data_IF_756568142898
#
_entry.id   IF_756568142898
#
_cell.length_a   1.000
_cell.length_b   1.000
_cell.length_c   1.000
_cell.angle_alpha   90.00
_cell.angle_beta   90.00
_cell.angle_gamma   90.00
#
_symmetry.space_group_name_H-M   'P 1'
#
loop_
_entity.id
_entity.type
_entity.pdbx_description
1 polymer ?
#
# COMPACT_ATOMS: atom_id res chain seq x y z
N UNK A 1 -23.32 -9.22 21.01
CA UNK A 1 -23.56 -7.97 21.57
C UNK A 1 -22.67 -7.14 21.00
N UNK A 2 -23.96 -6.61 19.80
CA UNK A 2 -23.17 -5.96 18.69
C UNK A 2 -22.24 -4.46 18.83
N UNK A 3 -20.95 -4.69 18.29
CA UNK A 3 -19.69 -3.73 18.58
C UNK A 3 -20.32 -2.15 18.50
N UNK A 4 -20.25 -1.07 19.03
CA UNK A 4 -20.67 0.28 19.06
C UNK A 4 -20.21 0.77 17.55
N UNK A 5 -19.37 0.16 17.52
CA UNK A 5 -18.40 0.88 15.80
C UNK A 5 -19.55 0.15 14.39
N UNK A 6 -19.99 -0.95 15.10
CA UNK A 6 -20.82 -2.08 13.97
C UNK A 6 -21.80 -1.21 13.24
N UNK A 7 -22.55 -0.58 14.65
CA UNK A 7 -23.94 0.42 14.79
C UNK A 7 -23.37 1.49 13.81
N UNK A 8 -22.72 2.21 13.99
CA UNK A 8 -21.93 3.27 13.10
C UNK A 8 -21.72 2.71 11.56
N UNK A 9 -21.08 1.64 11.52
CA UNK A 9 -20.35 1.00 10.05
C UNK A 9 -22.41 0.90 9.44
N UNK A 10 -23.17 -0.02 10.29
CA UNK A 10 -24.83 0.17 9.95
C UNK A 10 -25.15 1.31 9.55
N UNK A 11 -25.20 2.31 10.28
CA UNK A 11 -25.80 3.32 10.41
C UNK A 11 -25.49 4.37 8.62
N UNK A 12 -24.37 4.35 8.69
CA UNK A 12 -23.48 5.11 7.58
C UNK A 12 -23.64 4.08 6.31
N UNK A 13 -23.72 3.12 6.38
CA UNK A 13 -24.41 1.97 4.90
C UNK A 13 -26.08 2.23 4.68
N UNK A 14 -26.46 2.15 5.78
CA UNK A 14 -27.89 3.06 5.73
C UNK A 14 -28.85 4.47 4.67
N UNK A 15 -27.11 5.19 5.61
CA UNK A 15 -27.72 6.36 4.73
C UNK A 15 -26.38 7.17 4.45
N UNK A 16 -25.73 7.32 3.08
CA UNK A 16 -24.96 7.64 2.40
C UNK A 16 -24.85 9.57 2.67
N UNK A 17 -25.44 10.18 2.91
CA UNK A 17 -26.21 11.47 3.89
C UNK A 17 -25.82 11.73 5.24
N UNK A 18 -26.00 11.10 5.54
CA UNK A 18 -25.88 10.80 7.29
C UNK A 18 -24.66 11.36 7.64
N UNK A 19 -24.24 12.77 8.80
CA UNK A 19 -23.07 13.57 8.99
C UNK A 19 -23.47 13.12 10.66
N UNK A 20 -22.46 12.42 11.11
CA UNK A 20 -21.89 11.93 12.36
C UNK A 20 -21.49 12.66 13.15
N UNK A 21 -22.37 13.66 13.98
CA UNK A 21 -22.13 14.68 14.66
C UNK A 21 -21.37 14.45 16.10
N UNK A 22 -21.63 13.30 16.69
CA UNK A 22 -20.93 13.05 18.05
C UNK A 22 -20.15 11.23 18.02
N UNK A 23 -19.30 11.90 17.80
CA UNK A 23 -18.31 9.79 17.91
C UNK A 23 -17.04 10.23 18.33
N UNK A 24 -16.71 11.52 18.38
CA UNK A 24 -15.55 11.75 19.71
C UNK A 24 -15.26 11.04 20.98
N UNK A 25 -16.43 10.40 21.46
CA UNK A 25 -16.91 9.97 22.62
C UNK A 25 -16.18 8.23 22.57
N UNK A 26 -16.20 7.66 21.16
CA UNK A 26 -16.18 6.37 20.69
C UNK A 26 -13.99 6.38 21.09
N UNK A 27 -13.51 7.37 20.88
CA UNK A 27 -12.25 7.61 21.61
C UNK A 27 -11.81 7.19 23.20
N UNK A 28 -12.26 6.44 23.57
CA UNK A 28 -12.74 5.79 25.03
C UNK A 28 -11.32 5.10 25.93
N UNK A 29 -11.45 4.41 27.11
CA UNK A 29 -10.26 4.05 27.49
C UNK A 29 -10.36 2.63 27.11
N UNK A 30 -11.42 1.84 26.35
CA UNK A 30 -11.33 0.29 26.13
C UNK A 30 -10.97 0.78 24.36
N UNK A 31 -11.30 1.66 24.05
CA UNK A 31 -10.50 2.02 22.91
C UNK A 31 -9.06 1.79 22.22
N UNK A 32 -8.83 2.95 23.29
CA UNK A 32 -7.08 3.39 23.72
C UNK A 32 -6.68 1.62 24.07
N UNK A 33 -7.15 1.23 25.06
CA UNK A 33 -6.82 -0.11 25.71
C UNK A 33 -6.42 -1.39 24.59
N UNK A 34 -7.41 -1.56 23.57
CA UNK A 34 -7.74 -2.18 22.29
C UNK A 34 -6.59 -2.03 21.09
N UNK A 35 -6.43 -0.54 21.14
CA UNK A 35 -5.54 -0.03 20.46
C UNK A 35 -4.14 -0.65 20.75
N UNK A 36 -3.78 -0.59 21.96
CA UNK A 36 -2.32 -0.77 22.72
C UNK A 36 -1.95 -2.11 22.43
N UNK A 37 -3.39 -2.81 22.55
CA UNK A 37 -3.20 -4.37 22.36
C UNK A 37 -2.54 -4.94 20.71
N UNK A 38 -3.37 -4.08 20.40
CA UNK A 38 -3.02 -4.11 18.70
C UNK A 38 -1.84 -3.65 18.18
N UNK A 39 -1.22 -2.82 18.86
CA UNK A 39 0.38 -2.55 18.32
C UNK A 39 1.50 -3.54 18.61
N UNK A 40 1.95 -3.68 17.58
CA UNK A 40 3.14 -4.71 17.87
C UNK A 40 4.30 -4.12 18.72
N UNK A 41 4.89 -4.99 19.53
CA UNK A 41 6.20 -5.17 20.07
C UNK A 41 7.42 -4.67 19.46
N UNK A 42 8.46 -3.94 20.02
CA UNK A 42 9.86 -3.80 19.46
C UNK A 42 9.84 -3.16 17.83
N UNK A 43 8.95 -1.93 18.18
CA UNK A 43 8.66 -0.93 17.44
C UNK A 43 9.67 0.49 17.26
N UNK A 44 9.90 0.93 16.42
CA UNK A 44 10.94 2.32 16.70
C UNK A 44 9.93 3.11 17.57
N UNK A 45 10.79 3.92 18.50
CA UNK A 45 10.05 5.10 19.15
C UNK A 45 9.77 6.04 18.22
N UNK A 46 9.16 7.34 19.26
CA UNK A 46 8.74 8.38 18.53
C UNK A 46 10.63 9.61 19.47
N UNK A 47 9.70 10.86 19.30
CA UNK A 47 10.68 11.70 20.38
C UNK A 47 10.69 11.83 21.83
N UNK A 48 9.65 10.96 22.31
CA UNK A 48 9.31 10.73 23.69
C UNK A 48 9.77 9.30 24.11
N UNK A 49 10.76 8.32 23.45
CA UNK A 49 11.56 7.85 23.61
C UNK A 49 10.56 6.49 24.11
N UNK A 50 9.85 6.23 24.16
CA UNK A 50 8.47 5.71 24.75
C UNK A 50 7.81 4.20 24.42
N UNK A 51 8.37 2.75 24.72
CA UNK A 51 8.31 1.86 24.45
C UNK A 51 6.54 1.33 24.65
N UNK A 52 6.49 0.34 23.88
CA UNK A 52 5.08 -0.35 24.22
C UNK A 52 5.04 -1.19 25.38
N UNK A 53 6.22 -2.26 25.93
CA UNK A 53 6.23 -2.37 26.96
C UNK A 53 6.48 -1.63 28.27
N UNK A 54 7.58 -0.55 28.06
CA UNK A 54 7.16 0.75 29.58
C UNK A 54 5.77 1.20 29.57
N UNK A 55 5.07 1.35 28.39
CA UNK A 55 3.55 1.63 28.37
C UNK A 55 2.57 1.01 29.13
N UNK A 56 3.14 -0.09 28.80
CA UNK A 56 2.60 -1.46 29.16
C UNK A 56 2.04 -1.27 30.76
N UNK A 57 3.53 -1.18 31.80
CA UNK A 57 3.66 -1.46 32.73
C UNK A 57 2.93 -0.20 33.78
N UNK A 58 2.26 0.70 33.53
CA UNK A 58 1.00 1.46 34.26
C UNK A 58 0.27 1.80 33.00
N UNK A 59 -0.26 1.04 32.18
CA UNK A 59 -1.36 1.04 31.22
C UNK A 59 -2.61 1.90 31.56
N UNK A 60 -3.32 1.31 32.73
CA UNK A 60 -4.94 1.57 33.08
C UNK A 60 -4.60 3.10 33.74
N UNK A 61 -3.61 3.79 33.98
CA UNK A 61 -3.14 5.13 34.93
C UNK A 61 -2.97 5.63 33.37
N UNK A 62 -2.12 5.46 32.64
CA UNK A 62 -1.60 6.07 31.46
C UNK A 62 -3.08 6.59 30.61
N UNK A 63 -3.84 5.47 30.09
CA UNK A 63 -5.32 5.57 29.09
C UNK A 63 -5.93 6.36 30.12
N UNK A 64 -6.17 6.22 31.06
CA UNK A 64 -7.40 7.12 31.91
C UNK A 64 -6.56 8.45 31.59
N UNK A 65 -5.47 8.52 32.07
CA UNK A 65 -5.09 10.53 31.93
C UNK A 65 -4.86 10.62 30.69
N UNK A 66 -4.66 9.77 29.66
CA UNK A 66 -4.86 10.30 28.13
C UNK A 66 -6.11 10.84 27.56
N UNK A 67 -6.99 9.78 28.11
CA UNK A 67 -8.65 9.83 28.36
C UNK A 67 -9.07 11.25 28.41
N UNK A 68 -8.49 11.75 29.86
CA UNK A 68 -8.79 12.65 30.33
C UNK A 68 -8.41 13.95 29.77
N UNK A 69 -7.09 13.92 29.04
CA UNK A 69 -6.11 15.00 28.46
C UNK A 69 -7.28 15.10 26.77
N UNK A 70 -7.40 14.26 26.37
CA UNK A 70 -8.79 14.56 25.22
C UNK A 70 -9.74 15.14 25.51
N UNK A 71 -10.22 14.51 26.45
CA UNK A 71 -12.01 15.37 26.78
C UNK A 71 -12.07 16.93 27.21
N UNK A 72 -10.50 16.49 28.37
CA UNK A 72 -10.25 18.27 28.32
C UNK A 72 -9.68 19.12 27.33
N UNK A 73 -9.36 18.70 26.38
CA UNK A 73 -9.23 18.90 25.09
C UNK A 73 -7.73 20.03 25.33
N UNK A 74 -6.48 19.14 26.11
CA UNK A 74 -5.56 19.62 26.23
C UNK A 74 -4.72 18.81 25.85
N UNK A 75 -5.24 17.44 24.95
CA UNK A 75 -4.14 16.46 24.51
C UNK A 75 -3.50 17.33 23.26
N UNK A 76 -2.20 17.24 23.04
CA UNK A 76 -1.63 17.85 22.09
C UNK A 76 -0.84 16.78 21.40
N UNK A 77 -0.88 16.46 20.49
CA UNK A 77 0.08 15.16 19.10
C UNK A 77 1.50 16.10 19.46
N UNK A 78 2.67 14.65 19.38
CA UNK A 78 4.14 15.55 19.67
C UNK A 78 4.41 15.35 18.06
N UNK A 79 5.93 16.04 17.48
CA UNK A 79 6.80 15.73 16.73
C UNK A 79 6.77 14.96 16.56
N UNK A 80 6.33 14.22 15.18
CA UNK A 80 7.04 13.21 14.54
C UNK A 80 8.40 12.83 14.27
N UNK A 81 9.28 12.09 14.64
CA UNK A 81 10.43 11.96 14.62
C UNK A 81 10.92 11.49 13.04
N UNK A 82 11.40 12.01 12.26
CA UNK A 82 12.16 11.47 11.87
C UNK A 82 13.08 10.58 11.29
N UNK A 83 13.26 9.87 10.19
CA UNK A 83 13.96 8.67 10.08
C UNK A 83 14.22 8.14 8.77
N UNK A 84 15.12 7.92 7.88
CA UNK A 84 15.18 7.45 6.51
C UNK A 84 15.33 6.21 6.38
N UNK A 85 14.12 5.62 5.33
CA UNK A 85 14.42 4.26 5.06
C UNK A 85 15.00 4.19 3.49
N UNK A 86 16.10 3.42 3.06
CA UNK A 86 15.97 3.19 1.74
C UNK A 86 15.03 3.33 0.78
N UNK A 87 14.91 3.92 -0.40
CA UNK A 87 13.68 3.66 -1.27
C UNK A 87 14.26 2.88 -2.54
N UNK A 88 15.56 3.12 -2.84
CA UNK A 88 16.60 2.64 -3.79
C UNK A 88 18.01 3.12 -3.68
N UNK A 89 19.18 2.76 -4.43
CA UNK A 89 20.29 3.14 -4.05
C UNK A 89 20.98 4.40 -3.73
N UNK A 90 20.34 5.45 -4.28
CA UNK A 90 20.22 6.72 -4.84
C UNK A 90 19.33 7.66 -4.15
N UNK A 91 17.94 7.67 -3.35
CA UNK A 91 17.09 7.92 -2.55
C UNK A 91 16.54 7.43 -0.94
N UNK A 92 16.39 7.96 -0.52
CA UNK A 92 15.74 7.51 0.48
C UNK A 92 13.91 7.61 0.47
N UNK A 93 13.30 7.20 1.77
CA UNK A 93 12.10 7.79 2.00
C UNK A 93 11.96 8.13 3.43
N UNK A 94 11.60 9.22 3.54
CA UNK A 94 11.43 9.65 4.96
C UNK A 94 10.12 9.19 5.22
N UNK A 95 10.33 8.68 6.84
CA UNK A 95 9.30 8.40 7.68
C UNK A 95 8.99 9.14 8.88
N UNK A 96 8.19 9.99 9.35
CA UNK A 96 7.59 10.25 10.76
C UNK A 96 7.32 9.42 11.81
N UNK A 97 7.86 8.70 12.76
CA UNK A 97 7.80 8.34 13.58
C UNK A 97 6.90 8.87 14.87
N UNK A 98 5.79 8.74 15.18
CA UNK A 98 4.82 8.75 16.15
C UNK A 98 5.08 9.16 18.01
N UNK A 99 4.84 9.77 18.34
CA UNK A 99 4.76 8.79 20.20
C UNK A 99 3.92 8.17 20.20
N UNK A 100 4.58 7.36 21.72
CA UNK A 100 3.73 6.14 22.01
C UNK A 100 1.71 5.79 21.88
N UNK A 101 2.08 7.35 22.28
CA UNK A 101 0.52 7.88 23.22
C UNK A 101 -0.23 7.81 21.25
N UNK A 102 -0.02 8.70 20.55
CA UNK A 102 -0.32 9.60 19.76
C UNK A 102 -0.25 8.08 18.35
N UNK A 103 0.18 7.42 18.44
CA UNK A 103 -0.05 5.76 17.63
C UNK A 103 -1.72 5.52 18.33
N UNK A 104 -1.40 5.40 19.70
CA UNK A 104 -2.87 4.29 20.17
C UNK A 104 -3.82 5.76 19.92
N UNK A 105 -3.95 6.55 19.94
CA UNK A 105 -5.37 7.94 19.61
C UNK A 105 -5.04 7.76 18.12
N UNK A 106 -4.19 7.63 16.94
CA UNK A 106 -4.20 7.69 15.45
C UNK A 106 -4.79 6.40 15.75
N UNK A 107 -4.38 5.32 16.13
CA UNK A 107 -4.97 3.89 16.05
C UNK A 107 -6.75 3.89 15.84
N UNK A 108 -7.07 4.63 17.14
CA UNK A 108 -8.73 4.45 17.68
C UNK A 108 -9.20 5.81 16.60
N UNK A 109 -9.07 6.36 16.34
CA UNK A 109 -9.07 7.47 15.72
C UNK A 109 -10.15 6.58 13.88
N UNK A 110 -8.44 6.03 13.59
CA UNK A 110 -8.48 5.08 12.15
C UNK A 110 -9.70 4.14 12.46
N UNK A 111 -10.10 3.58 13.40
CA UNK A 111 -10.76 2.36 13.47
C UNK A 111 -12.28 3.29 13.71
N UNK A 112 -12.27 4.44 13.67
CA UNK A 112 -13.82 5.35 14.30
C UNK A 112 -13.99 5.43 12.64
N UNK A 113 -12.81 6.26 11.94
CA UNK A 113 -12.94 6.74 10.31
C UNK A 113 -13.70 5.16 9.35
N UNK A 114 -13.01 4.39 10.26
CA UNK A 114 -13.12 2.81 9.34
C UNK A 114 -14.84 2.53 9.04
N UNK A 115 -15.16 2.67 10.00
CA UNK A 115 -16.38 2.01 10.58
C UNK A 115 -17.62 3.15 9.61
N UNK A 116 -17.03 4.22 9.46
CA UNK A 116 -17.85 5.19 8.47
C UNK A 116 -17.29 5.41 6.82
N UNK A 117 -16.23 5.48 6.52
CA UNK A 117 -16.11 5.43 5.30
C UNK A 117 -15.68 4.32 4.31
N UNK A 118 -15.51 2.88 5.22
CA UNK A 118 -15.65 1.66 4.46
C UNK A 118 -16.71 1.50 3.90
N UNK A 119 -18.12 1.75 4.12
CA UNK A 119 -19.45 1.93 3.23
C UNK A 119 -19.31 2.85 2.36
N UNK A 120 -18.66 3.73 2.15
CA UNK A 120 -18.44 4.94 1.13
C UNK A 120 -17.46 4.75 0.48
N UNK A 121 -16.48 3.84 0.46
CA UNK A 121 -15.48 3.83 -0.47
C UNK A 121 -15.97 3.03 -1.41
N UNK A 122 -15.42 3.88 -2.66
CA UNK A 122 -15.70 2.91 -3.95
C UNK A 122 -14.84 1.14 -4.10
N UNK A 123 -15.75 0.12 -4.57
CA UNK A 123 -15.43 -1.17 -4.78
C UNK A 123 -13.84 -1.15 -5.50
N UNK A 124 -13.72 -0.70 -6.42
CA UNK A 124 -12.51 0.37 -7.42
C UNK A 124 -11.05 0.38 -6.10
N UNK A 125 -11.47 0.65 -5.55
CA UNK A 125 -10.38 1.53 -4.66
C UNK A 125 -10.00 -0.31 -3.45
N UNK A 126 -8.18 -0.70 -3.56
CA UNK A 126 -7.93 -1.53 -2.62
C UNK A 126 -6.87 -1.46 -1.50
N UNK A 127 -6.21 -0.06 -1.24
CA UNK A 127 -4.95 0.13 -0.87
C UNK A 127 -5.54 0.46 0.52
N UNK A 128 -4.74 -0.16 1.28
CA UNK A 128 -4.93 0.29 3.37
C UNK A 128 -6.43 -0.12 2.98
N UNK A 129 -7.22 -0.93 3.14
CA UNK A 129 -8.43 -1.00 3.43
C UNK A 129 -8.39 -2.77 4.17
N UNK A 130 -9.59 -2.60 5.10
CA UNK A 130 -9.37 -4.12 5.76
C UNK A 130 -10.40 -5.23 4.71
N UNK A 131 -9.56 -6.08 4.81
CA UNK A 131 -10.34 -7.24 3.65
C UNK A 131 -10.16 -7.34 2.08
N UNK A 132 -9.34 -5.89 1.73
CA UNK A 132 -8.79 -5.58 0.22
C UNK A 132 -7.31 -5.75 0.30
N UNK A 133 -7.09 -7.10 -0.23
CA UNK A 133 -5.73 -7.25 -0.64
C UNK A 133 -5.12 -6.72 -2.13
N UNK A 134 -3.67 -6.09 -2.26
CA UNK A 134 -3.17 -6.17 -3.92
C UNK A 134 -3.79 -7.15 -4.51
N UNK A 135 -3.84 -8.79 -4.59
CA UNK A 135 -3.85 -9.68 -5.70
C UNK A 135 -5.48 -9.39 -5.30
N UNK A 136 -6.73 -8.78 -4.85
CA UNK A 136 -7.96 -8.66 -5.31
C UNK A 136 -7.70 -7.61 -6.64
N UNK A 137 -7.00 -6.25 -6.28
CA UNK A 137 -7.21 -5.61 -7.34
C UNK A 137 -6.56 -5.84 -8.74
N UNK A 138 -5.34 -6.88 -8.53
CA UNK A 138 -4.79 -7.93 -9.59
C UNK A 138 -5.77 -8.84 -10.35
N UNK A 139 -6.72 -9.66 -9.35
CA UNK A 139 -7.84 -10.00 -10.36
C UNK A 139 -8.90 -9.45 -10.77
N UNK A 140 -9.27 -7.77 -10.20
CA UNK A 140 -10.08 -7.03 -10.95
C UNK A 140 -9.56 -6.76 -12.18
N UNK A 141 -8.28 -6.85 -12.24
CA UNK A 141 -7.73 -5.98 -13.30
C UNK A 141 -7.71 -6.90 -14.11
N UNK A 142 -7.47 -8.31 -13.44
CA UNK A 142 -7.19 -9.40 -14.97
C UNK A 142 -8.94 -9.67 -15.75
N UNK A 143 -10.13 -9.38 -15.02
CA UNK A 143 -11.08 -9.83 -15.27
C UNK A 143 -11.65 -8.70 -16.20
N UNK A 144 -11.54 -7.23 -16.00
CA UNK A 144 -11.40 -6.06 -16.99
C UNK A 144 -11.02 -6.41 -17.84
N UNK A 145 -9.53 -6.91 -18.22
CA UNK A 145 -9.06 -7.14 -19.50
C UNK A 145 -8.75 -7.36 -20.19
N UNK A 146 -9.33 -8.96 -19.41
CA UNK A 146 -9.47 -10.15 -20.68
C UNK A 146 -11.13 -10.13 -20.62
N UNK A 147 -12.21 -9.76 -19.45
CA UNK A 147 -13.24 -10.23 -20.21
C UNK A 147 -13.90 -8.74 -21.29
N UNK A 148 -13.13 -7.48 -20.62
CA UNK A 148 -14.13 -6.41 -20.92
C UNK A 148 -13.43 -5.88 -22.57
N UNK A 149 -14.03 -4.76 -23.14
CA UNK A 149 -13.62 -4.39 -24.38
C UNK A 149 -12.47 -3.52 -24.48
N UNK A 150 -11.49 -3.61 -23.42
CA UNK A 150 -10.41 -2.60 -22.86
C UNK A 150 -9.39 -2.70 -23.57
N UNK A 151 -8.98 -1.70 -24.68
CA UNK A 151 -7.54 -1.58 -25.95
C UNK A 151 -6.92 -0.45 -25.51
N UNK A 152 -7.04 0.24 -24.15
CA UNK A 152 -6.23 1.37 -23.52
C UNK A 152 -5.83 1.31 -22.87
N UNK A 153 -5.20 1.63 -21.68
CA UNK A 153 -4.60 1.27 -20.19
C UNK A 153 -3.53 2.74 -19.89
N UNK A 154 -4.59 3.51 -19.31
CA UNK A 154 -3.59 4.99 -18.76
C UNK A 154 -3.57 4.39 -17.41
N UNK A 155 -1.49 4.25 -17.66
CA UNK A 155 -1.04 4.04 -16.02
C UNK A 155 -0.49 5.37 -14.91
N UNK A 156 -1.09 5.93 -14.27
CA UNK A 156 -0.90 7.01 -13.59
C UNK A 156 -0.42 7.11 -12.21
N UNK A 157 0.70 7.78 -11.38
CA UNK A 157 0.77 8.01 -10.31
C UNK A 157 0.95 9.58 -10.23
N UNK A 158 0.48 9.62 -8.50
CA UNK A 158 0.59 10.87 -8.20
C UNK A 158 1.99 11.35 -7.44
N UNK A 159 2.99 12.56 -7.97
CA UNK A 159 3.86 12.77 -7.73
C UNK A 159 4.03 12.98 -6.09
N UNK A 160 4.18 12.98 -5.18
CA UNK A 160 4.67 12.66 -3.88
C UNK A 160 3.92 13.04 -3.38
N UNK A 161 2.63 11.94 -3.19
CA UNK A 161 0.56 12.77 -2.85
C UNK A 161 0.95 12.95 -1.64
N UNK A 162 1.48 11.83 -0.60
CA UNK A 162 1.28 12.16 1.11
C UNK A 162 2.47 13.57 1.41
N UNK A 163 3.13 14.15 1.03
CA UNK A 163 3.78 15.32 0.73
C UNK A 163 2.78 16.47 0.48
N UNK A 164 1.86 16.09 -0.21
CA UNK A 164 1.10 17.65 -0.92
C UNK A 164 0.03 17.38 -0.84
N UNK A 165 -0.41 16.52 0.43
CA UNK A 165 -2.04 16.40 0.95
C UNK A 165 -2.40 17.76 1.21
N UNK A 166 -3.40 18.33 1.03
CA UNK A 166 -3.75 19.89 1.52
C UNK A 166 -4.46 19.47 2.68
N UNK A 167 -4.38 19.93 3.61
CA UNK A 167 -5.02 20.16 4.93
C UNK A 167 -6.15 20.73 4.79
N UNK A 168 -6.71 21.84 4.35
CA UNK A 168 -7.91 22.27 4.19
C UNK A 168 -8.93 21.63 3.20
N UNK A 169 -8.24 21.19 2.16
CA UNK A 169 -9.35 20.34 1.16
C UNK A 169 -9.49 18.99 1.96
N UNK A 170 -8.56 18.40 2.97
CA UNK A 170 -9.03 17.13 3.51
C UNK A 170 -9.80 17.41 4.85
N UNK A 171 -10.07 18.51 5.53
CA UNK A 171 -11.07 18.37 6.32
C UNK A 171 -11.93 19.07 6.47
N UNK A 172 -11.92 19.96 4.55
CA UNK A 172 -13.57 19.96 3.73
C UNK A 172 -14.45 18.54 3.47
N UNK A 173 -13.35 17.67 3.14
CA UNK A 173 -14.01 15.98 2.54
C UNK A 173 -14.11 15.55 3.70
N UNK A 174 -13.87 15.55 4.91
CA UNK A 174 -13.88 14.91 6.51
C UNK A 174 -15.03 15.70 6.89
N UNK A 175 -15.81 16.86 6.29
CA UNK A 175 -16.99 17.53 7.01
C UNK A 175 -18.28 16.91 6.66
N UNK A 176 -17.88 16.56 5.79
CA UNK A 176 -19.07 15.87 4.76
C UNK A 176 -19.83 14.60 5.50
N UNK A 177 -18.84 13.69 6.12
CA UNK A 177 -19.68 12.74 6.99
C UNK A 177 -19.39 12.87 8.71
N UNK A 178 -18.48 13.81 9.02
CA UNK A 178 -18.49 14.24 9.46
C UNK A 178 -18.58 15.40 10.63
N UNK A 179 -19.57 15.32 11.61
CA UNK A 179 -19.98 16.80 12.18
C UNK A 179 -19.42 17.10 13.21
N UNK A 180 -18.71 15.85 13.90
CA UNK A 180 -18.27 15.82 15.18
C UNK A 180 -17.09 17.37 15.16
N UNK A 181 -17.21 18.31 16.08
CA UNK A 181 -16.04 19.27 15.85
C UNK A 181 -14.70 18.90 16.53
N UNK A 182 -14.97 17.81 17.66
CA UNK A 182 -13.76 17.15 18.35
C UNK A 182 -12.77 16.47 17.77
N UNK A 183 -13.44 16.02 16.51
CA UNK A 183 -12.70 14.84 15.72
C UNK A 183 -11.93 15.96 14.55
N UNK A 184 -12.51 16.81 14.18
CA UNK A 184 -11.86 18.09 13.43
C UNK A 184 -10.91 18.46 14.20
N UNK A 185 -10.67 19.11 15.31
CA UNK A 185 -9.78 19.68 16.14
C UNK A 185 -9.12 18.29 16.13
N UNK A 186 -8.97 17.26 16.17
CA UNK A 186 -8.17 15.99 16.90
C UNK A 186 -7.17 15.77 15.06
N UNK A 187 -8.25 15.55 14.41
CA UNK A 187 -6.96 15.41 12.55
C UNK A 187 -6.38 16.65 12.47
N UNK A 188 -6.71 17.81 12.79
CA UNK A 188 -6.54 18.98 12.52
C UNK A 188 -5.01 19.03 13.23
N UNK A 189 -5.12 19.02 14.73
CA UNK A 189 -3.81 18.89 15.61
C UNK A 189 -2.83 18.01 15.07
N UNK A 190 -3.09 16.54 14.61
CA UNK A 190 -2.29 15.33 14.25
C UNK A 190 -1.35 16.22 12.91
N UNK A 191 -2.35 16.24 12.30
CA UNK A 191 -1.53 17.27 10.95
C UNK A 191 -0.83 18.18 10.66
N UNK A 192 -1.31 19.33 12.38
CA UNK A 192 0.00 19.95 12.59
C UNK A 192 0.84 20.00 13.31
N UNK A 193 1.46 18.87 13.21
CA UNK A 193 1.68 18.47 15.21
C UNK A 193 3.72 18.62 14.28
N UNK A 194 4.01 18.77 13.08
CA UNK A 194 5.03 18.87 12.94
C UNK A 194 6.08 17.21 12.72
N UNK A 195 7.11 17.48 12.70
CA UNK A 195 8.28 16.97 12.36
C UNK A 195 9.59 17.41 13.23
N UNK A 196 10.07 16.48 13.92
CA UNK A 196 11.54 16.41 14.60
C UNK A 196 12.92 15.95 13.96
N UNK A 197 13.70 16.82 13.42
CA UNK A 197 14.91 16.16 12.95
C UNK A 197 16.39 16.65 13.44
N UNK A 198 16.82 15.83 13.90
CA UNK A 198 18.38 15.94 14.71
C UNK A 198 18.03 17.13 15.93
N UNK A 199 16.52 17.52 16.74
CA UNK A 199 16.45 18.21 17.72
C UNK A 199 16.02 19.49 17.39
N UNK A 200 16.06 19.82 15.83
CA UNK A 200 15.07 20.71 15.47
C UNK A 200 13.50 20.46 15.06
N UNK A 201 12.89 21.45 15.39
CA UNK A 201 11.53 21.35 14.92
C UNK A 201 10.81 21.70 13.71
N UNK A 202 10.42 21.00 12.71
CA UNK A 202 9.82 21.52 10.98
C UNK A 202 8.19 21.93 11.40
N UNK A 203 7.50 23.30 10.85
CA UNK A 203 5.96 22.64 10.98
C UNK A 203 5.55 22.14 9.91
N UNK A 204 4.63 21.45 9.93
CA UNK A 204 4.11 20.57 8.70
C UNK A 204 2.64 21.32 8.16
N UNK A 205 3.35 22.56 7.09
CA UNK A 205 2.30 23.37 6.36
C UNK A 205 1.42 22.37 5.55
N UNK A 206 2.04 21.65 4.73
CA UNK A 206 1.19 20.41 3.80
C UNK A 206 1.45 18.53 3.55
N UNK A 207 0.79 18.33 3.23
CA UNK A 207 1.19 16.38 3.30
C UNK A 207 0.52 15.77 4.49
N UNK A 208 0.95 14.77 4.98
CA UNK A 208 0.56 13.62 5.75
C UNK A 208 1.54 13.08 6.21
N UNK A 209 1.84 13.04 7.85
CA UNK A 209 3.21 12.10 8.01
C UNK A 209 3.42 10.58 7.86
N UNK A 210 4.87 10.19 6.89
CA UNK A 210 4.10 9.19 6.28
C UNK A 210 4.67 8.28 7.17
N UNK A 211 4.21 7.08 7.75
CA UNK A 211 4.34 6.09 8.71
C UNK A 211 3.47 6.87 10.47
N UNK A 212 2.98 7.55 10.02
CA UNK A 212 1.38 7.83 11.33
C UNK A 212 0.18 6.71 10.64
N UNK A 213 -0.50 6.46 11.98
CA UNK A 213 -1.21 5.02 11.78
C UNK A 213 -2.34 5.39 10.78
N UNK A 214 -3.06 6.64 11.04
CA UNK A 214 -3.90 7.23 10.85
C UNK A 214 -4.02 7.65 9.12
N UNK A 215 -3.09 8.26 8.95
CA UNK A 215 -2.45 8.53 7.61
C UNK A 215 -3.19 7.48 6.11
N UNK A 216 -2.77 6.67 6.30
CA UNK A 216 -3.52 6.07 5.49
C UNK A 216 -5.00 6.02 4.94
N UNK A 217 -5.84 6.23 6.17
CA UNK A 217 -7.41 6.30 6.09
C UNK A 217 -7.36 7.66 5.48
N UNK A 218 -7.00 8.90 6.04
CA UNK A 218 -6.87 9.88 5.68
C UNK A 218 -6.83 10.55 3.96
N UNK A 219 -5.55 9.42 3.81
CA UNK A 219 -5.01 9.88 2.30
C UNK A 219 -6.15 9.07 1.39
N UNK A 220 -6.80 8.04 1.64
CA UNK A 220 -8.23 7.13 0.95
C UNK A 220 -9.23 8.28 0.80
N UNK A 221 -9.69 8.80 2.14
CA UNK A 221 -10.59 9.82 2.40
C UNK A 221 -10.65 10.87 1.15
N UNK A 222 -9.21 11.74 1.39
CA UNK A 222 -9.02 12.34 -0.05
C UNK A 222 -9.14 11.88 -1.33
N UNK A 223 -8.35 10.69 -1.53
CA UNK A 223 -8.50 10.46 -3.03
C UNK A 223 -10.23 9.53 -3.57
N UNK A 224 -10.27 9.54 -2.34
CA UNK A 224 -12.22 9.12 -2.53
C UNK A 224 -12.87 10.02 -3.11
N UNK A 225 -13.06 11.74 -3.00
CA UNK A 225 -13.29 12.75 -3.29
C UNK A 225 -12.62 12.77 -4.73
N UNK A 226 -11.39 13.35 -4.49
CA UNK A 226 -10.56 14.27 -5.40
C UNK A 226 -10.58 12.84 -7.09
N UNK A 227 -10.62 11.72 -6.74
CA UNK A 227 -10.38 10.91 -8.10
C UNK A 227 -11.41 10.10 -7.98
N UNK A 228 -11.90 8.75 -6.91
CA UNK A 228 -12.67 8.19 -7.19
C UNK A 228 -14.22 8.33 -7.52
N UNK A 229 -14.93 9.22 -6.84
CA UNK A 229 -16.37 9.64 -7.20
C UNK A 229 -16.32 10.26 -8.29
N UNK A 230 -15.14 10.92 -8.71
CA UNK A 230 -15.08 12.10 -9.79
C UNK A 230 -14.78 11.14 -11.03
N UNK A 231 -14.31 10.38 -11.08
CA UNK A 231 -13.92 8.58 -11.61
C UNK A 231 -15.31 9.07 -11.83
N UNK A 232 -16.24 7.63 -11.52
CA UNK A 232 -17.22 7.03 -11.51
C UNK A 232 -18.78 8.08 -11.65
N UNK A 233 -18.10 9.30 -11.70
CA UNK A 233 -19.44 10.35 -12.00
C UNK A 233 -19.22 11.05 -13.26
N UNK A 234 -18.12 11.54 -13.32
CA UNK A 234 -18.14 12.98 -14.50
C UNK A 234 -17.06 12.32 -15.78
N UNK A 235 -16.30 11.22 -15.44
CA UNK A 235 -15.16 10.53 -16.40
C UNK A 235 -16.38 9.89 -16.93
N UNK A 236 -16.60 8.70 -16.50
CA UNK A 236 -17.18 7.82 -17.01
C UNK A 236 -18.53 7.71 -17.58
N UNK A 237 -19.44 8.61 -17.64
CA UNK A 237 -20.63 8.96 -18.06
C UNK A 237 -20.47 9.66 -19.54
N UNK A 238 -19.56 10.42 -19.67
CA UNK A 238 -19.22 11.12 -21.41
C UNK A 238 -19.00 10.14 -21.78
N UNK A 239 -18.19 8.92 -21.56
CA UNK A 239 -16.66 7.97 -22.16
C UNK A 239 -17.80 7.39 -23.46
N UNK A 240 -17.56 7.27 -24.57
CA UNK A 240 -18.35 6.10 -25.58
C UNK A 240 -18.04 5.05 -25.27
N UNK A 241 -17.23 4.51 -24.72
CA UNK A 241 -16.68 3.57 -24.40
C UNK A 241 -17.05 2.93 -23.12
N UNK A 242 -16.32 1.56 -22.62
CA UNK A 242 -16.63 1.38 -21.35
C UNK A 242 -15.03 1.64 -20.91
N UNK A 243 -15.22 2.40 -19.57
CA UNK A 243 -13.90 2.76 -18.47
C UNK A 243 -14.19 2.13 -17.62
N UNK A 244 -13.15 1.88 -16.45
CA UNK A 244 -13.10 1.01 -15.56
C UNK A 244 -11.30 1.86 -14.66
N UNK A 245 -11.47 1.82 -13.51
CA UNK A 245 -10.52 2.01 -12.72
C UNK A 245 -10.22 1.37 -11.63
N UNK A 246 -9.13 0.72 -11.81
CA UNK A 246 -7.97 0.35 -9.91
C UNK A 246 -7.50 1.03 -9.39
N UNK A 247 -7.35 1.11 -8.29
CA UNK A 247 -6.68 1.58 -6.87
C UNK A 247 -6.06 1.12 -6.41
N UNK A 248 -4.91 1.66 -5.72
CA UNK A 248 -4.19 1.09 -4.74
C UNK A 248 -3.62 2.00 -4.49
N UNK A 249 -3.95 2.85 -3.03
CA UNK A 249 -3.48 3.95 -2.32
C UNK A 249 -3.23 5.11 -3.27
N UNK A 250 -2.30 5.38 -3.86
CA UNK A 250 -1.70 6.33 -4.90
C UNK A 250 -1.77 6.04 -6.33
N UNK A 251 -1.08 4.71 -6.59
CA UNK A 251 -1.00 3.86 -7.18
C UNK A 251 -2.51 3.51 -8.17
N UNK A 252 -2.69 4.24 -9.39
CA UNK A 252 -3.92 3.81 -9.92
C UNK A 252 -3.43 3.15 -11.41
N UNK A 253 -4.30 2.76 -11.78
CA UNK A 253 -4.51 2.21 -13.18
C UNK A 253 -6.29 2.41 -14.13
N UNK A 254 -6.37 3.37 -15.20
CA UNK A 254 -7.76 3.54 -15.92
C UNK A 254 -7.28 2.42 -17.23
N UNK A 255 -8.34 1.60 -17.15
CA UNK A 255 -8.82 0.87 -18.55
C UNK A 255 -10.11 1.77 -19.63
N UNK A 256 -9.33 1.82 -20.59
CA UNK A 256 -10.56 2.60 -21.81
C UNK A 256 -10.18 1.48 -22.92
N UNK A 257 -11.72 1.37 -23.13
CA UNK A 257 -11.98 0.82 -24.81
C UNK A 257 -11.75 1.65 -25.55
N UNK A 258 -12.02 2.81 -25.91
CA UNK A 258 -10.90 4.26 -27.08
C UNK A 258 -10.25 4.81 -26.69
N UNK A 259 -9.26 4.94 -27.55
CA UNK A 259 -7.88 5.96 -27.54
C UNK A 259 -8.76 7.21 -26.66
N UNK A 260 -9.45 7.83 -27.74
CA UNK A 260 -9.98 9.17 -27.59
C UNK A 260 -10.43 9.25 -26.05
N UNK A 261 -11.11 8.10 -24.93
CA UNK A 261 -12.07 8.46 -24.18
C UNK A 261 -10.21 8.39 -22.60
N UNK A 262 -9.19 7.99 -23.55
CA UNK A 262 -7.70 7.78 -22.55
C UNK A 262 -7.57 9.04 -22.50
N UNK A 263 -7.45 9.95 -23.77
CA UNK A 263 -6.81 11.02 -23.88
C UNK A 263 -7.73 12.16 -23.14
N UNK A 264 -8.72 12.28 -23.34
CA UNK A 264 -9.91 12.96 -22.70
C UNK A 264 -9.47 13.02 -21.13
N UNK A 265 -9.47 11.37 -19.90
CA UNK A 265 -9.65 11.74 -19.45
C UNK A 265 -8.05 11.99 -19.13
N UNK A 266 -6.94 11.38 -19.53
CA UNK A 266 -5.47 12.09 -18.73
C UNK A 266 -5.59 13.86 -19.40
N UNK A 267 -6.38 13.99 -20.06
CA UNK A 267 -5.76 15.68 -19.78
C UNK A 267 -6.86 16.88 -18.83
N UNK A 268 -8.46 15.96 -18.75
CA UNK A 268 -9.10 15.98 -17.22
C UNK A 268 -8.75 15.97 -16.51
N UNK A 269 -7.73 14.48 -16.12
CA UNK A 269 -6.93 14.18 -15.12
C UNK A 269 -5.83 15.32 -14.11
N UNK A 270 -4.88 15.84 -14.72
CA UNK A 270 -3.93 16.83 -14.61
C UNK A 270 -4.74 18.06 -14.13
N UNK A 271 -6.07 18.55 -14.41
CA UNK A 271 -6.71 19.70 -14.67
C UNK A 271 -7.55 19.76 -13.09
N UNK A 272 -7.73 18.39 -12.88
CA UNK A 272 -8.77 18.01 -11.76
C UNK A 272 -7.38 17.89 -10.66
N UNK A 273 -6.51 17.41 -10.74
CA UNK A 273 -5.68 17.07 -9.52
C UNK A 273 -4.85 18.60 -8.82
N UNK A 274 -4.95 19.54 -9.61
CA UNK A 274 -4.12 20.91 -9.76
C UNK A 274 -5.29 21.80 -8.61
N UNK A 275 -6.75 21.18 -8.61
CA UNK A 275 -7.63 21.90 -8.07
C UNK A 275 -7.43 21.52 -6.85
N UNK A 276 -7.16 20.31 -6.52
CA UNK A 276 -6.73 19.84 -4.97
C UNK A 276 -5.22 19.71 -4.43
N UNK A 277 -4.46 21.02 -5.30
CA UNK A 277 -2.92 21.24 -4.82
C UNK A 277 -2.46 19.47 -5.15
N UNK A 278 -2.60 18.66 -5.87
CA UNK A 278 -2.15 17.11 -6.61
C UNK A 278 -1.44 17.66 -7.83
N UNK A 279 -0.56 16.82 -8.18
CA UNK A 279 0.41 16.80 -9.19
C UNK A 279 0.90 15.16 -10.06
N UNK A 280 0.51 15.33 -11.36
CA UNK A 280 0.64 13.63 -12.05
C UNK A 280 2.40 13.70 -12.41
N UNK A 281 2.60 12.27 -11.82
CA UNK A 281 3.82 12.06 -12.48
C UNK A 281 4.35 12.12 -13.98
N UNK A 282 3.90 12.94 -14.68
CA UNK A 282 4.37 13.07 -15.97
C UNK A 282 5.39 12.06 -16.39
N UNK A 283 6.70 12.18 -16.17
CA UNK A 283 7.34 11.37 -16.47
C UNK A 283 6.94 9.54 -16.75
N UNK A 284 6.31 9.46 -15.73
CA UNK A 284 5.72 8.08 -15.45
C UNK A 284 4.23 7.94 -15.76
N UNK A 285 3.25 8.70 -16.12
CA UNK A 285 1.94 8.72 -16.76
C UNK A 285 2.52 8.23 -18.37
N UNK A 286 1.44 7.38 -18.58
CA UNK A 286 1.59 7.40 -20.36
C UNK A 286 0.39 6.34 -20.64
N UNK A 287 -0.10 6.47 -21.71
CA UNK A 287 -1.38 6.03 -22.39
C UNK A 287 -0.85 4.78 -23.22
N UNK A 288 -1.06 3.45 -22.94
CA UNK A 288 -0.61 2.55 -23.19
C UNK A 288 -1.89 1.65 -24.48
N UNK A 289 -1.58 1.20 -25.67
CA UNK A 289 -2.07 0.59 -26.26
C UNK A 289 -1.91 -0.73 -25.59
N UNK A 290 -3.12 -1.49 -24.94
CA UNK A 290 -3.06 -2.90 -24.38
C UNK A 290 -4.42 -4.05 -24.40
N UNK A 291 -4.74 -4.84 -24.89
CA UNK A 291 -5.86 -5.42 -25.37
C UNK A 291 -5.53 -6.73 -26.16
N UNK A 292 -7.08 -7.24 -26.08
CA UNK A 292 -7.21 -8.42 -27.44
C UNK A 292 -6.51 -7.96 -28.60
N UNK A 293 -7.06 -6.39 -29.22
CA UNK A 293 -6.55 -6.46 -30.46
C UNK A 293 -5.08 -5.19 -30.95
N UNK A 294 -4.63 -5.37 -29.62
CA UNK A 294 -3.32 -4.09 -29.48
C UNK A 294 -2.17 -5.05 -30.70
N UNK A 295 -1.70 -6.41 -30.30
CA UNK A 295 -0.78 -7.31 -31.41
C UNK A 295 -1.35 -6.92 -32.65
N UNK A 296 -2.69 -7.14 -33.04
CA UNK A 296 -2.90 -7.29 -34.48
C UNK A 296 -3.22 -5.63 -35.36
N UNK A 297 -3.36 -4.67 -34.15
CA UNK A 297 -3.11 -4.21 -34.82
C UNK A 297 -1.86 -2.73 -34.48
N UNK A 298 -0.96 -3.07 -33.95
CA UNK A 298 -0.22 -2.61 -34.18
C UNK A 298 1.10 -3.45 -35.20
N UNK A 299 1.07 -4.91 -35.67
CA UNK A 299 1.08 -5.41 -36.78
C UNK A 299 0.87 -4.68 -37.64
N UNK A 300 -0.82 -4.75 -38.62
CA UNK A 300 -0.99 -3.96 -39.21
C UNK A 300 -0.26 -2.40 -39.35
N UNK A 301 0.11 -1.50 -38.54
CA UNK A 301 0.82 -0.10 -38.59
C UNK A 301 2.29 -0.30 -39.07
N UNK A 302 2.89 -1.80 -38.85
CA UNK A 302 3.98 -1.76 -39.13
C UNK A 302 5.17 -1.80 -37.79
N UNK A 303 3.97 -1.68 -36.58
CA UNK A 303 4.27 -1.17 -35.10
C UNK A 303 5.33 -2.30 -35.06
N UNK A 304 6.06 -2.69 -33.72
CA UNK A 304 6.09 -3.66 -32.65
C UNK A 304 5.83 -4.46 -32.09
N UNK A 305 6.02 -5.19 -30.97
CA UNK A 305 5.16 -5.37 -30.03
C UNK A 305 4.52 -4.59 -29.37
N UNK A 306 3.32 -4.98 -28.46
CA UNK A 306 2.03 -4.47 -27.73
C UNK A 306 3.48 -4.03 -26.50
N UNK A 307 3.05 -2.44 -26.28
CA UNK A 307 3.72 -2.11 -24.94
C UNK A 307 3.22 -2.71 -23.70
N UNK A 308 4.18 -2.47 -22.47
CA UNK A 308 3.92 -3.30 -21.00
C UNK A 308 3.66 -2.08 -20.33
N UNK A 309 2.93 -2.29 -19.68
CA UNK A 309 3.11 -1.40 -18.05
C UNK A 309 3.66 -1.97 -16.56
N UNK A 310 3.73 -1.31 -15.37
CA UNK A 310 3.78 -1.81 -14.04
C UNK A 310 2.92 -1.45 -13.32
N UNK A 311 2.16 -2.23 -12.57
CA UNK A 311 1.05 -2.12 -11.85
C UNK A 311 1.54 -2.95 -10.45
N UNK A 312 1.86 -2.43 -9.26
CA UNK A 312 1.62 -3.44 -8.02
C UNK A 312 2.76 -4.28 -8.02
N UNK A 313 4.01 -3.79 -8.78
CA UNK A 313 5.43 -4.53 -8.75
C UNK A 313 5.29 -5.58 -9.54
N UNK A 314 4.55 -5.47 -10.78
CA UNK A 314 4.38 -6.54 -12.01
C UNK A 314 4.49 -6.01 -12.83
N UNK A 315 4.91 -6.38 -14.02
CA UNK A 315 4.71 -6.13 -15.58
C UNK A 315 3.55 -6.58 -15.90
N UNK A 316 2.83 -6.24 -17.06
CA UNK A 316 1.66 -6.75 -17.44
C UNK A 316 2.05 -6.58 -19.12
N UNK A 317 1.43 -7.81 -19.72
CA UNK A 317 1.90 -8.33 -20.96
C UNK A 317 0.68 -8.91 -21.50
N UNK A 318 0.59 -8.04 -22.77
CA UNK A 318 -0.55 -9.14 -23.63
C UNK A 318 0.27 -10.47 -24.28
N UNK A 319 -0.78 -11.60 -24.24
CA UNK A 319 -0.13 -12.67 -24.39
C UNK A 319 -1.52 -13.48 -24.91
N UNK A 320 -0.85 -15.01 -25.33
CA UNK A 320 -2.38 -16.05 -25.81
C UNK A 320 -2.13 -17.00 -24.66
N UNK A 321 -2.68 -17.74 -24.78
CA UNK A 321 -3.55 -18.72 -23.59
C UNK A 321 -2.66 -19.97 -24.76
N UNK A 322 -2.40 -21.01 -24.05
CA UNK A 322 -2.55 -22.71 -25.32
C UNK A 322 -3.34 -22.36 -25.78
N UNK A 323 -4.48 -22.19 -26.03
CA UNK A 323 -5.98 -22.21 -26.90
C UNK A 323 -5.87 -21.09 -27.98
N UNK A 324 -5.30 -20.28 -28.06
CA UNK A 324 -5.14 -19.01 -28.69
C UNK A 324 -5.93 -17.91 -28.04
N UNK A 325 -6.27 -18.49 -26.82
CA UNK A 325 -7.17 -17.10 -26.68
C UNK A 325 -6.57 -15.75 -25.75
N UNK A 326 -6.84 -14.47 -26.05
CA UNK A 326 -5.80 -13.75 -25.41
C UNK A 326 -5.93 -13.54 -23.68
N UNK A 327 -5.07 -13.03 -23.00
CA UNK A 327 -4.40 -13.61 -22.16
C UNK A 327 -3.55 -12.29 -21.67
N UNK A 328 -3.76 -11.77 -20.57
CA UNK A 328 -3.01 -10.73 -19.48
C UNK A 328 -2.25 -11.24 -18.60
N UNK A 329 -0.80 -11.82 -19.09
CA UNK A 329 0.36 -12.61 -18.32
C UNK A 329 1.19 -11.15 -17.78
N UNK A 330 1.77 -11.69 -16.40
CA UNK A 330 2.23 -10.91 -15.05
C UNK A 330 3.86 -11.55 -15.06
N UNK A 331 4.81 -11.13 -14.94
CA UNK A 331 6.05 -11.34 -14.37
C UNK A 331 6.30 -10.11 -13.42
N UNK A 332 7.01 -10.78 -12.52
CA UNK A 332 7.89 -9.42 -11.17
C UNK A 332 8.38 -8.89 -12.17
N UNK A 333 8.14 -7.40 -11.94
CA UNK A 333 8.86 -5.93 -12.55
C UNK A 333 10.71 -6.10 -12.74
N UNK A 334 11.22 -6.33 -13.25
CA UNK A 334 12.54 -6.20 -13.65
C UNK A 334 13.20 -5.29 -12.76
N UNK A 335 13.18 -4.28 -12.00
CA UNK A 335 13.31 -3.35 -11.03
C UNK A 335 13.25 -3.85 -9.87
N UNK A 336 11.81 -4.34 -9.47
CA UNK A 336 11.34 -5.06 -8.05
C UNK A 336 12.23 -6.49 -8.17
N UNK A 337 12.31 -7.36 -9.07
CA UNK A 337 13.14 -8.58 -8.88
C UNK A 337 14.57 -8.35 -8.71
N UNK A 338 15.32 -7.39 -9.27
CA UNK A 338 16.55 -6.72 -8.99
C UNK A 338 16.92 -6.19 -7.43
N UNK A 339 16.22 -5.33 -6.93
CA UNK A 339 16.07 -5.06 -5.77
C UNK A 339 16.03 -5.88 -4.82
N UNK A 340 14.89 -7.13 -4.60
CA UNK A 340 14.74 -7.76 -4.04
C UNK A 340 16.15 -8.93 -4.48
N UNK A 341 16.94 -9.49 -5.55
CA UNK A 341 17.87 -10.06 -5.28
C UNK A 341 19.13 -9.64 -4.51
N UNK A 342 19.45 -7.77 -4.68
CA UNK A 342 20.56 -7.24 -4.42
C UNK A 342 20.07 -7.29 -2.76
N UNK A 343 19.00 -6.65 -2.20
CA UNK A 343 18.29 -7.56 -0.72
C UNK A 343 19.00 -8.20 -0.38
N UNK A 344 18.56 -9.65 -0.53
CA UNK A 344 19.28 -10.83 -0.16
C UNK A 344 20.36 -11.06 -0.21
N UNK A 345 20.80 -10.43 -1.22
CA UNK A 345 22.73 -10.77 -1.32
C UNK A 345 23.49 -9.80 -0.59
N UNK A 346 22.82 -8.63 0.10
CA UNK A 346 23.15 -7.59 1.03
C UNK A 346 22.95 -8.47 2.51
N UNK A 347 21.71 -8.90 2.73
CA UNK A 347 21.58 -9.83 3.78
C UNK A 347 22.66 -11.11 4.03
N UNK A 348 22.40 -11.96 3.35
CA UNK A 348 23.04 -13.66 3.19
C UNK A 348 24.83 -12.66 3.55
N UNK A 349 25.51 -12.00 2.58
CA UNK A 349 26.42 -11.54 2.76
C UNK A 349 26.94 -11.03 4.52
N UNK A 350 26.17 -10.15 4.69
CA UNK A 350 26.49 -9.89 6.24
C UNK A 350 25.87 -10.70 7.41
N UNK A 351 25.25 -11.69 7.01
CA UNK A 351 24.67 -12.75 8.28
C UNK A 351 25.58 -13.82 7.78
N UNK A 352 26.67 -14.01 6.80
CA UNK A 352 27.38 -15.34 6.88
C UNK A 352 28.01 -15.64 8.22
N UNK A 353 28.11 -14.84 9.23
CA UNK A 353 28.75 -15.73 10.15
C UNK A 353 27.58 -15.94 11.36
N UNK A 354 26.34 -15.87 10.93
CA UNK A 354 25.35 -16.07 11.72
C UNK A 354 25.21 -17.59 12.35
N UNK A 355 24.43 -17.65 13.00
CA UNK A 355 24.17 -19.34 13.65
C UNK A 355 23.70 -19.89 12.81
N UNK A 356 23.92 -21.04 12.00
CA UNK A 356 22.96 -21.61 11.09
C UNK A 356 21.34 -21.77 11.29
N UNK A 357 21.16 -22.23 12.66
CA UNK A 357 19.41 -22.70 12.91
C UNK A 357 18.95 -21.15 12.77
N UNK A 358 19.43 -19.93 13.52
CA UNK A 358 18.79 -18.45 13.35
C UNK A 358 18.86 -17.96 11.49
N UNK A 359 20.23 -17.89 11.26
CA UNK A 359 19.89 -17.53 9.48
C UNK A 359 18.84 -18.84 8.84
N UNK A 360 18.92 -19.75 8.64
CA UNK A 360 17.75 -20.76 8.21
C UNK A 360 16.76 -19.96 8.27
N UNK A 361 16.10 -20.04 9.98
CA UNK A 361 14.86 -19.62 10.00
C UNK A 361 14.42 -18.43 9.38
N UNK A 362 15.51 -16.97 9.46
CA UNK A 362 15.18 -16.14 8.91
C UNK A 362 15.28 -16.02 7.51
N UNK A 363 16.16 -16.93 7.05
CA UNK A 363 15.76 -16.71 5.08
C UNK A 363 14.58 -17.61 4.87
N UNK A 364 14.22 -18.41 5.75
CA UNK A 364 12.74 -19.16 5.08
C UNK A 364 11.36 -18.19 5.49
N UNK A 365 11.57 -17.56 6.07
CA UNK A 365 10.63 -16.30 6.23
C UNK A 365 10.89 -15.19 5.25
N UNK A 366 12.01 -14.92 4.60
CA UNK A 366 12.77 -14.42 3.58
C UNK A 366 11.86 -15.15 2.61
N UNK A 367 11.93 -16.15 1.88
CA UNK A 367 11.47 -16.64 0.73
C UNK A 367 10.31 -16.77 0.84
N UNK A 368 9.45 -17.15 1.94
CA UNK A 368 7.91 -17.75 2.15
C UNK A 368 7.38 -16.24 1.62
N UNK A 369 8.19 -15.15 2.63
CA UNK A 369 7.06 -13.71 2.64
C UNK A 369 7.48 -13.54 0.53
N UNK A 370 8.36 -13.70 0.05
CA UNK A 370 8.43 -13.11 -1.51
C UNK A 370 7.13 -14.37 -1.92
N UNK A 371 7.54 -15.77 -1.95
CA UNK A 371 6.37 -16.65 -3.06
C UNK A 371 5.38 -16.50 -2.34
N UNK A 372 4.28 -15.87 -1.23
CA UNK A 372 3.42 -15.34 -0.92
C UNK A 372 2.69 -14.30 -1.72
N UNK A 373 3.73 -12.88 -1.97
CA UNK A 373 2.97 -12.21 -3.05
C UNK A 373 3.28 -12.53 -4.20
N UNK A 374 4.75 -12.66 -4.53
CA UNK A 374 5.02 -12.75 -6.23
C UNK A 374 4.51 -13.95 -6.58
N UNK A 375 3.90 -15.25 -5.60
CA UNK A 375 4.22 -16.36 -6.64
C UNK A 375 2.07 -16.24 -6.88
N UNK A 376 1.51 -15.90 -8.31
CA UNK A 376 1.03 -15.65 -8.79
C UNK A 376 1.23 -16.17 -9.71
N UNK A 377 -0.04 -16.61 -10.61
CA UNK A 377 -0.71 -17.30 -12.21
C UNK A 377 0.45 -16.46 -12.88
N UNK A 378 1.36 -17.39 -13.65
CA UNK A 378 2.06 -16.54 -15.08
C UNK A 378 3.49 -16.56 -14.41
N UNK A 379 3.61 -16.11 -12.82
CA UNK A 379 4.88 -15.67 -12.31
C UNK A 379 5.51 -17.06 -11.83
N UNK A 380 5.51 -17.64 -12.51
CA UNK A 380 6.50 -19.31 -11.12
C UNK A 380 7.80 -19.09 -11.92
N UNK A 381 8.04 -18.53 -13.22
CA UNK A 381 9.79 -18.72 -13.42
C UNK A 381 10.57 -17.83 -12.87
N UNK A 382 9.95 -16.25 -12.76
CA UNK A 382 10.38 -15.52 -11.78
C UNK A 382 10.95 -15.79 -10.14
N UNK A 383 9.45 -16.51 -9.68
CA UNK A 383 9.81 -17.12 -8.30
C UNK A 383 11.00 -18.15 -8.55
N UNK A 384 11.17 -18.52 -9.02
CA UNK A 384 12.44 -20.11 -9.67
C UNK A 384 13.74 -19.14 -9.64
N UNK A 385 13.76 -18.62 -10.37
CA UNK A 385 14.92 -17.67 -10.59
C UNK A 385 15.31 -17.24 -9.24
N UNK A 386 14.24 -16.38 -8.58
CA UNK A 386 14.49 -15.86 -7.30
C UNK A 386 15.42 -16.82 -5.68
N UNK A 387 14.68 -18.34 -5.90
CA UNK A 387 15.01 -19.36 -5.42
C UNK A 387 16.15 -19.62 -5.91
N UNK A 388 16.76 -19.84 -7.27
CA UNK A 388 18.16 -20.12 -7.47
C UNK A 388 19.06 -19.62 -7.19
N UNK A 389 19.14 -18.32 -7.53
CA UNK A 389 20.03 -17.14 -7.37
C UNK A 389 20.38 -17.36 -5.92
N UNK A 390 19.02 -16.87 -5.13
CA UNK A 390 19.24 -17.22 -3.17
C UNK A 390 20.67 -18.56 -3.11
N UNK A 391 19.75 -19.70 -3.70
CA UNK A 391 20.84 -20.52 -3.42
C UNK A 391 21.99 -20.66 -3.75
N UNK A 392 22.01 -20.11 -5.01
CA UNK A 392 23.70 -19.76 -5.53
C UNK A 392 24.34 -18.60 -4.87
N UNK A 393 23.96 -17.95 -4.52
CA UNK A 393 24.07 -17.00 -3.23
C UNK A 393 24.92 -17.56 -1.57
N UNK A 394 23.81 -18.12 -1.53
CA UNK A 394 24.34 -19.26 0.09
C UNK A 394 25.29 -19.44 -0.44
N UNK A 395 25.62 -20.90 -1.37
CA UNK A 395 26.97 -21.61 -1.56
C UNK A 395 27.79 -20.72 -1.60
N UNK A 396 27.89 -19.37 -2.47
CA UNK A 396 29.20 -18.38 -2.86
C UNK A 396 29.70 -17.57 -1.10
N UNK A 397 28.80 -17.12 -0.64
CA UNK A 397 28.86 -16.43 0.51
C UNK A 397 29.03 -17.77 1.70
N UNK A 398 28.61 -19.05 2.05
CA UNK A 398 28.95 -19.47 3.04
C UNK A 398 30.53 -20.31 2.96
N UNK A 399 30.70 -20.57 1.56
CA UNK A 399 32.22 -21.35 1.30
C UNK A 399 32.89 -19.85 1.38
N UNK A 400 32.83 -18.63 1.50
CA UNK A 400 33.51 -17.63 2.44
C UNK A 400 33.10 -17.07 3.70
N UNK A 401 32.90 -17.95 4.56
CA UNK A 401 32.82 -18.15 6.04
C UNK A 401 34.42 -18.08 6.50
N UNK A 402 35.14 -19.16 5.90
CA UNK A 402 36.26 -19.31 6.52
C UNK A 402 37.02 -19.23 5.59
N UNK A 403 38.97 -19.47 5.66
CA UNK A 403 40.10 -19.61 4.56
C UNK A 403 39.38 -20.66 3.69
N UNK A 404 38.68 -21.76 4.09
CA UNK A 404 38.70 -23.24 3.57
C UNK A 404 37.38 -23.45 3.22
N UNK A 405 37.00 -23.80 1.72
CA UNK A 405 35.93 -24.11 1.19
C UNK A 405 35.13 -24.83 1.67
N UNK A 406 33.79 -24.89 2.83
CA UNK A 406 33.43 -25.43 3.09
C UNK A 406 32.40 -26.86 2.12
N UNK A 407 31.95 -26.49 1.40
CA UNK A 407 30.84 -27.49 0.86
C UNK A 407 31.37 -26.99 -1.28
N UNK A 408 31.53 -28.26 -1.39
CA UNK A 408 31.14 -28.45 -3.45
C UNK A 408 29.71 -28.23 -3.44
N UNK A 409 29.29 -28.04 -4.72
CA UNK A 409 28.15 -27.72 -5.12
C UNK A 409 27.72 -28.95 -4.81
N UNK A 410 27.83 -30.24 -5.39
CA UNK A 410 27.31 -31.59 -4.74
C UNK A 410 26.82 -31.93 -3.71
N UNK A 411 27.56 -31.42 -2.60
CA UNK A 411 27.44 -31.70 -1.22
C UNK A 411 26.67 -30.70 -0.66
N UNK A 412 26.70 -29.56 -1.09
CA UNK A 412 25.60 -28.25 -0.94
C UNK A 412 24.71 -28.80 -1.60
N UNK A 413 24.17 -28.69 -2.39
CA UNK A 413 23.04 -29.73 -2.62
C UNK A 413 22.15 -30.58 -1.88
N UNK A 414 23.38 -31.46 -1.33
CA UNK A 414 22.66 -32.60 -0.35
C UNK A 414 22.42 -32.06 0.97
N UNK A 415 23.24 -31.49 0.91
CA UNK A 415 22.89 -30.65 2.64
C UNK A 415 21.33 -29.75 2.88
N UNK A 416 21.30 -29.29 1.56
CA UNK A 416 20.11 -28.36 1.35
C UNK A 416 18.78 -28.57 1.69
N UNK A 417 19.13 -30.59 1.18
CA UNK A 417 17.81 -31.34 0.81
C UNK A 417 17.22 -30.95 2.94
N UNK A 418 18.29 -31.51 3.31
CA UNK A 418 17.77 -31.48 5.12
C UNK A 418 17.22 -30.11 5.57
N UNK A 419 17.57 -29.27 4.84
CA UNK A 419 17.11 -27.63 5.43
C UNK A 419 16.24 -27.23 5.43
N UNK A 420 15.49 -27.95 4.62
CA UNK A 420 13.78 -27.86 4.19
C UNK A 420 13.82 -26.59 3.92
N UNK A 421 13.95 -25.52 3.08
CA UNK A 421 13.71 -24.46 2.26
C UNK A 421 12.53 -24.71 1.76
N UNK A 422 11.67 -23.80 1.96
CA UNK A 422 10.17 -23.83 1.24
C UNK A 422 10.46 -23.25 -0.37
N UNK A 423 10.36 -24.20 -1.12
CA UNK A 423 9.93 -24.71 -2.37
C UNK A 423 9.34 -23.28 -3.21
N UNK A 424 9.52 -22.99 -4.45
CA UNK A 424 8.67 -21.83 -4.96
C UNK A 424 7.49 -22.61 -5.20
N UNK A 425 6.07 -22.06 -5.29
CA UNK A 425 5.26 -22.58 -5.71
C UNK A 425 3.96 -21.27 -6.09
N UNK A 426 2.83 -21.41 -6.85
CA UNK A 426 2.12 -20.44 -6.54
C UNK A 426 1.47 -20.28 -5.80
N UNK A 427 1.02 -19.52 -4.70
CA UNK A 427 0.06 -19.25 -4.07
C UNK A 427 -1.26 -18.65 -4.29
N UNK A 428 -1.34 -17.91 -5.50
CA UNK A 428 -2.68 -17.06 -6.06
C UNK A 428 -3.07 -17.79 -7.30
N UNK A 429 -4.18 -18.20 -7.40
CA UNK A 429 -5.23 -17.47 -8.59
C UNK A 429 -5.58 -16.18 -8.67
N UNK A 430 -5.32 -15.71 -9.99
CA UNK A 430 -5.57 -14.21 -10.51
C UNK A 430 -7.23 -14.86 -11.23
N UNK A 431 -7.62 -15.91 -11.41
CA UNK A 431 -9.00 -16.37 -11.85
C UNK A 431 -10.14 -16.52 -10.82
N UNK A 432 -9.82 -16.99 -9.78
CA UNK A 432 -10.21 -17.28 -8.68
C UNK A 432 -11.28 -15.84 -7.77
N UNK A 433 -11.61 -15.30 -9.24
CA UNK A 433 -12.44 -14.14 -8.64
C UNK A 433 -12.83 -14.27 -6.97
N UNK A 434 -12.93 -13.15 -5.81
CA UNK A 434 -13.84 -13.45 -4.64
C UNK A 434 -15.30 -13.45 -5.34
N UNK A 435 -16.04 -14.64 -4.85
CA UNK A 435 -17.76 -14.36 -4.90
C UNK A 435 -17.55 -12.81 -3.68
N UNK A 436 -18.69 -11.91 -4.77
CA UNK A 436 -18.81 -10.76 -4.50
C UNK A 436 -20.05 -10.66 -3.45
#
# INVERSE_FOLDING_TARGET
METKLARIAEMASSDPKLRFTSIGHFIDAAALTESHRAMETGKATGVDGVTKETYEANLEANVENLVKRIKQKSYRPQPARRTYIPKDEKSTRPLGIPAYEDKLVQHALKRVLEAIYEQDFMDFSYGFRPKRSMHDALKRLNAIMERGPMHYVVDADIKGFFNHVDHEWLMEFLKLRIGDPNIHRLVRRMLKAGIQEDGEYEPTEEGTPQGSVVSPMLANVYLHYVLDIWFEVAVKRPCRGRAEIIRFADDFVCCFQYKEDAERFYAALRTRLGKFNLSIAEEKTKIIEFGRFAEANRKKRGEGKPETFTFLGFTHYCSKSQKGMFRVKRKTSGKKFKQKVKAMKTWIKANRHMEQKTFLKTLRSKLAGHYRYYGITDNFEMVHAYYEITINLMLKWLNRRSQKKSFTKERFFEVLTNFKLPKPRIYVNIYDMPKL
#
